data_IF_041496998639
#
_entry.id   IF_041496998639
#
_cell.length_a   1.000
_cell.length_b   1.000
_cell.length_c   1.000
_cell.angle_alpha   90.00
_cell.angle_beta   90.00
_cell.angle_gamma   90.00
#
_symmetry.space_group_name_H-M   'P 1'
#
loop_
_entity.id
_entity.type
_entity.pdbx_description
1 polymer ?
#
# COMPACT_ATOMS: atom_id res chain seq x y z
N UNK A 1 8.06 14.57 1.02
CA UNK A 1 8.08 16.07 2.14
C UNK A 1 8.30 15.08 3.52
N UNK A 2 8.45 15.47 4.60
CA UNK A 2 8.10 15.22 5.72
C UNK A 2 6.83 16.53 6.41
N UNK A 3 6.27 16.31 6.94
CA UNK A 3 5.02 17.18 7.14
C UNK A 3 4.62 17.32 8.74
N UNK A 4 5.27 16.18 9.55
CA UNK A 4 5.66 15.89 10.99
C UNK A 4 6.61 15.24 11.25
N UNK A 5 7.02 15.12 12.51
CA UNK A 5 7.93 14.19 13.39
C UNK A 5 7.41 12.18 12.41
N UNK A 6 8.06 11.56 11.74
CA UNK A 6 8.03 10.76 11.02
C UNK A 6 6.65 10.28 10.22
N UNK A 7 6.26 11.29 9.68
CA UNK A 7 4.61 11.68 9.28
C UNK A 7 5.50 12.26 7.69
N UNK A 8 5.38 11.68 6.53
CA UNK A 8 5.68 11.99 5.18
C UNK A 8 4.25 11.96 4.18
N UNK A 9 4.54 12.83 2.94
CA UNK A 9 3.83 12.85 1.67
C UNK A 9 4.72 12.54 0.78
N UNK A 10 4.37 11.55 0.05
CA UNK A 10 4.51 11.23 -1.12
C UNK A 10 3.75 11.52 -2.63
N UNK A 11 4.53 12.27 -3.67
CA UNK A 11 4.03 12.51 -4.56
C UNK A 11 4.31 11.74 -5.88
N UNK A 12 3.26 11.19 -6.89
CA UNK A 12 3.65 10.15 -7.75
C UNK A 12 2.95 10.60 -8.92
N UNK A 13 3.20 10.81 -10.04
CA UNK A 13 2.66 11.01 -11.60
C UNK A 13 2.11 10.02 -12.14
N UNK A 14 0.87 9.79 -12.54
CA UNK A 14 0.55 8.44 -13.73
C UNK A 14 1.07 9.33 -14.89
N UNK A 15 1.71 8.69 -16.10
CA UNK A 15 1.92 9.65 -17.36
C UNK A 15 1.36 9.03 -18.34
N UNK A 16 0.64 8.04 -17.98
CA UNK A 16 -0.75 8.00 -18.75
C UNK A 16 -2.26 8.03 -18.70
N UNK A 17 -2.41 8.27 -17.07
CA UNK A 17 -3.74 8.69 -16.51
C UNK A 17 -4.36 9.68 -17.03
N UNK A 18 -5.36 10.28 -16.93
CA UNK A 18 -6.17 11.37 -17.46
C UNK A 18 -5.59 13.12 -16.71
N UNK A 19 -5.21 12.96 -15.75
CA UNK A 19 -4.51 13.90 -15.39
C UNK A 19 -2.70 13.88 -14.81
N UNK A 20 -2.32 13.50 -15.77
CA UNK A 20 -0.39 13.41 -15.89
C UNK A 20 0.15 13.98 -15.31
N UNK A 21 -0.26 15.69 -15.21
CA UNK A 21 0.43 16.64 -14.34
C UNK A 21 -0.23 16.85 -13.07
N UNK A 22 -1.27 16.02 -12.76
CA UNK A 22 -1.35 16.28 -11.44
C UNK A 22 -1.06 15.18 -10.23
N UNK A 23 0.40 15.27 -9.75
CA UNK A 23 0.20 14.56 -8.92
C UNK A 23 -0.84 13.44 -8.01
N UNK A 24 -0.74 12.13 -7.75
CA UNK A 24 -1.08 11.55 -6.77
C UNK A 24 -0.19 11.66 -5.14
N UNK A 25 -1.18 11.78 -4.27
CA UNK A 25 -0.45 12.27 -3.19
C UNK A 25 -0.56 10.51 -2.40
N UNK A 26 0.14 10.25 -1.55
CA UNK A 26 0.42 8.97 -0.84
C UNK A 26 0.86 9.10 0.44
N UNK A 27 0.60 8.72 1.66
CA UNK A 27 0.96 8.89 2.79
C UNK A 27 1.78 7.79 3.64
N UNK A 28 3.14 8.59 4.12
CA UNK A 28 3.86 7.73 4.58
C UNK A 28 4.19 7.56 6.58
N UNK A 29 3.80 7.12 7.08
CA UNK A 29 4.09 6.66 8.46
C UNK A 29 5.27 5.81 9.02
N UNK A 30 5.97 6.32 9.60
CA UNK A 30 7.71 5.85 9.91
C UNK A 30 6.91 5.39 11.71
N UNK A 31 6.98 3.83 11.41
CA UNK A 31 6.53 3.46 12.88
C UNK A 31 7.75 2.46 13.03
N UNK A 32 8.31 2.16 14.50
CA UNK A 32 9.38 1.47 14.76
C UNK A 32 9.48 -0.48 14.23
N UNK A 33 8.29 -0.25 13.75
CA UNK A 33 8.12 -1.98 13.08
C UNK A 33 7.91 -2.02 11.75
N UNK A 34 8.32 -0.63 10.94
CA UNK A 34 8.53 -0.39 9.93
C UNK A 34 7.77 0.49 8.75
N UNK A 35 7.34 0.80 7.78
CA UNK A 35 6.63 1.82 7.05
C UNK A 35 5.17 1.71 7.18
N UNK A 36 4.07 2.26 7.71
CA UNK A 36 2.68 2.23 7.11
C UNK A 36 2.64 3.27 6.03
N UNK A 37 1.98 2.80 4.59
CA UNK A 37 1.78 3.29 3.30
C UNK A 37 0.35 3.22 3.08
N UNK A 38 -0.17 4.17 3.38
CA UNK A 38 -1.83 5.22 3.00
C UNK A 38 -1.73 5.38 1.22
N UNK A 39 -2.31 4.68 0.49
CA UNK A 39 -2.44 5.26 -0.71
C UNK A 39 -4.01 5.51 -1.27
N UNK A 40 -4.23 6.26 -1.76
CA UNK A 40 -5.44 6.58 -2.38
C UNK A 40 -6.37 5.75 -3.32
N UNK A 41 -5.69 5.83 -4.32
CA UNK A 41 -6.04 4.78 -5.29
C UNK A 41 -4.94 3.69 -6.47
N UNK A 42 -3.64 4.71 -6.69
CA UNK A 42 -2.39 4.14 -6.62
C UNK A 42 -2.57 4.34 -8.35
N UNK A 43 -3.00 5.08 -8.78
CA UNK A 43 -3.16 5.07 -10.28
C UNK A 43 -1.61 5.63 -10.92
N UNK A 44 -0.58 6.15 -10.08
CA UNK A 44 0.88 5.74 -10.95
C UNK A 44 1.30 4.80 -10.64
N UNK A 45 0.49 3.75 -10.25
CA UNK A 45 0.53 2.12 -10.04
C UNK A 45 1.50 1.93 -8.47
N UNK A 46 1.46 1.31 -7.36
CA UNK A 46 1.77 0.90 -6.27
C UNK A 46 3.27 0.85 -5.99
N UNK A 47 4.05 0.01 -6.76
CA UNK A 47 5.17 -0.05 -6.97
C UNK A 47 6.26 1.10 -7.20
N UNK A 48 5.37 1.46 -7.81
CA UNK A 48 6.30 3.13 -8.25
C UNK A 48 6.21 4.32 -6.63
N UNK A 49 4.63 3.75 -6.74
CA UNK A 49 4.47 4.36 -4.97
C UNK A 49 5.42 3.76 -3.59
N UNK A 50 5.47 2.80 -3.29
CA UNK A 50 6.55 2.04 -3.13
C UNK A 50 8.00 2.37 -3.09
N UNK A 51 8.43 2.34 -4.17
CA UNK A 51 9.77 2.72 -4.64
C UNK A 51 10.04 4.85 -4.12
N UNK A 52 9.49 5.43 -4.10
CA UNK A 52 8.97 6.81 -3.44
C UNK A 52 8.98 6.70 -1.96
N UNK A 53 8.07 6.01 -1.20
CA UNK A 53 7.97 6.12 -0.30
C UNK A 53 9.11 5.50 0.53
N UNK A 54 10.21 4.46 -0.16
CA UNK A 54 11.02 3.29 0.54
C UNK A 54 12.57 4.03 0.18
N UNK A 55 12.36 5.68 0.46
CA UNK A 55 14.00 6.35 -0.06
C UNK A 55 14.75 6.13 1.24
N UNK A 56 15.25 5.09 2.18
CA UNK A 56 15.81 4.48 3.38
C UNK A 56 15.97 3.15 3.97
N UNK A 57 15.18 2.28 3.10
CA UNK A 57 15.53 0.80 3.20
C UNK A 57 14.66 -0.23 4.21
N UNK A 58 13.81 1.20 4.76
CA UNK A 58 12.65 0.47 5.85
C UNK A 58 11.58 -0.33 5.40
N UNK A 59 11.48 -1.80 6.02
CA UNK A 59 10.27 -2.12 5.27
C UNK A 59 8.75 -2.23 5.78
N UNK A 60 8.38 -2.27 4.44
CA UNK A 60 6.77 -1.66 4.35
C UNK A 60 6.19 -2.63 5.27
N UNK A 61 5.43 -2.27 7.17
CA UNK A 61 4.86 -2.70 7.70
C UNK A 61 3.53 -3.17 7.48
N UNK A 62 2.88 -2.13 6.73
CA UNK A 62 1.15 -2.21 5.80
C UNK A 62 1.01 -1.35 5.17
N UNK A 63 0.35 -1.88 4.02
CA UNK A 63 0.04 -1.52 3.31
C UNK A 63 -1.30 -0.91 2.64
N UNK A 64 -1.95 0.46 3.02
CA UNK A 64 -3.33 0.55 3.25
C UNK A 64 -4.15 1.35 2.29
N UNK A 65 -5.30 1.09 1.10
CA UNK A 65 -6.09 1.88 0.40
C UNK A 65 -6.57 0.97 -0.56
N UNK A 66 -6.90 1.98 -1.67
CA UNK A 66 -6.90 1.45 -3.35
C UNK A 66 -5.79 0.99 -4.01
N UNK A 67 -5.90 0.50 -4.98
CA UNK A 67 -4.48 0.14 -5.74
C UNK A 67 -4.91 -0.15 -7.26
N UNK A 68 -6.30 0.46 -7.83
CA UNK A 68 -6.31 0.65 -9.06
C UNK A 68 -6.53 -0.65 -9.95
N UNK A 69 -6.95 -1.67 -9.55
CA UNK A 69 -6.49 -3.08 -10.36
C UNK A 69 -7.78 -3.59 -11.18
N UNK A 70 -8.83 -3.11 -11.08
CA UNK A 70 -10.32 -3.57 -11.40
C UNK A 70 -10.70 -3.78 -12.47
N UNK A 71 -9.48 -3.73 -13.56
CA UNK A 71 -9.11 -4.10 -14.87
C UNK A 71 -8.06 -4.60 -15.33
N UNK A 72 -7.34 -4.50 -14.34
CA UNK A 72 -5.99 -5.55 -14.32
C UNK A 72 -6.36 -7.00 -14.55
N UNK A 73 -5.48 -7.29 -15.48
CA UNK A 73 -5.53 -8.75 -15.87
C UNK A 73 -4.94 -9.80 -14.47
N UNK A 74 -6.02 -10.61 -14.17
CA UNK A 74 -5.54 -11.87 -13.19
C UNK A 74 -3.92 -12.08 -12.64
N UNK A 75 -3.50 -12.74 -14.08
CA UNK A 75 -1.95 -13.20 -13.89
C UNK A 75 -1.04 -11.94 -13.62
N UNK A 76 -1.33 -10.44 -13.93
CA UNK A 76 -0.68 -9.07 -13.35
C UNK A 76 -1.26 -9.00 -12.09
N UNK A 77 -2.27 -9.34 -11.83
CA UNK A 77 -2.59 -9.15 -9.71
C UNK A 77 -1.74 -10.03 -9.39
N UNK A 78 -1.46 -11.28 -10.33
CA UNK A 78 -0.59 -12.30 -9.17
C UNK A 78 0.74 -12.40 -9.10
N UNK A 79 1.13 -11.16 -10.11
CA UNK A 79 2.52 -11.42 -10.18
C UNK A 79 2.52 -9.87 -9.13
N UNK A 80 1.83 -9.00 -8.88
CA UNK A 80 1.81 -7.97 -8.12
C UNK A 80 1.98 -8.37 -7.01
N UNK A 81 0.85 -9.44 -6.47
CA UNK A 81 0.62 -9.79 -5.19
C UNK A 81 2.03 -10.27 -4.42
N UNK A 82 2.75 -11.60 -5.25
CA UNK A 82 3.87 -12.24 -5.24
C UNK A 82 5.02 -10.90 -5.42
N UNK A 83 5.10 -9.77 -5.51
CA UNK A 83 6.19 -8.72 -5.74
C UNK A 83 5.85 -7.79 -4.68
N UNK A 84 4.56 -7.69 -3.49
CA UNK A 84 4.65 -7.23 -2.76
C UNK A 84 4.80 -8.18 -1.51
N UNK A 85 4.39 -9.15 -1.54
CA UNK A 85 4.97 -10.29 -0.50
C UNK A 85 6.53 -10.64 -0.44
N UNK A 86 7.57 -10.53 -1.70
CA UNK A 86 8.86 -11.40 -1.63
C UNK A 86 9.37 -10.25 -1.97
N UNK A 87 9.58 -9.27 -2.93
CA UNK A 87 10.51 -8.19 -3.13
C UNK A 87 10.04 -6.86 -2.39
N UNK A 88 8.98 -6.23 -1.77
CA UNK A 88 8.43 -5.61 -1.44
C UNK A 88 8.47 -5.65 0.31
N UNK A 89 8.23 -7.28 0.49
CA UNK A 89 8.19 -7.87 1.96
C UNK A 89 7.45 -6.72 2.61
N UNK A 90 5.80 -6.62 2.13
CA UNK A 90 4.76 -5.96 2.83
C UNK A 90 4.30 -6.98 3.61
N UNK A 91 4.01 -6.62 5.41
CA UNK A 91 3.58 -7.14 6.24
C UNK A 91 2.29 -7.49 6.56
N UNK A 92 1.65 -6.48 6.10
CA UNK A 92 0.18 -6.73 6.26
C UNK A 92 -0.14 -5.97 5.08
N UNK A 93 -1.56 -6.36 4.81
CA UNK A 93 -2.49 -4.95 3.67
C UNK A 93 -3.80 -5.21 4.32
N UNK A 94 -4.17 -3.80 3.81
CA UNK A 94 -5.59 -3.48 4.18
C UNK A 94 -6.05 -2.85 2.60
N UNK A 95 -6.50 -3.57 1.33
CA UNK A 95 -6.61 -3.01 0.24
C UNK A 95 -8.38 -3.00 0.41
N UNK A 96 -8.49 -1.69 -0.51
CA UNK A 96 -10.30 -1.11 -0.33
C UNK A 96 -10.09 -0.37 -1.49
N UNK A 97 -11.58 0.25 -1.96
CA UNK A 97 -12.19 1.33 -2.58
C UNK A 97 -11.81 0.33 -4.65
N UNK A 98 -10.67 0.77 -5.26
CA UNK A 98 -10.34 0.18 -6.71
C UNK A 98 -9.93 -0.38 -6.32
N UNK A 99 -9.32 -1.28 -5.72
CA UNK A 99 -8.26 -2.66 -5.57
C UNK A 99 -9.34 -3.96 -6.76
N UNK A 100 -10.30 -4.16 -6.30
CA UNK A 100 -11.72 -5.10 -7.15
C UNK A 100 -11.11 -6.54 -6.74
N UNK A 101 -12.24 -7.35 -7.03
CA UNK A 101 -12.83 -8.61 -6.04
C UNK A 101 -11.17 -9.59 -6.29
N UNK A 102 -11.20 -9.76 -7.73
CA UNK A 102 -9.86 -10.64 -7.58
C UNK A 102 -8.29 -10.68 -6.70
N UNK A 103 -8.59 -8.91 -7.03
CA UNK A 103 -7.62 -8.35 -5.93
C UNK A 103 -7.29 -8.54 -4.09
N UNK A 104 -8.93 -8.55 -4.22
CA UNK A 104 -9.15 -8.58 -2.64
C UNK A 104 -8.89 -10.49 -2.40
N UNK A 105 -9.48 -11.19 -3.25
CA UNK A 105 -9.19 -12.70 -3.22
C UNK A 105 -7.62 -12.94 -2.75
N UNK A 106 -6.92 -12.40 -4.01
CA UNK A 106 -5.62 -13.00 -3.72
C UNK A 106 -5.00 -11.91 -2.78
N UNK A 107 -5.25 -11.36 -2.77
CA UNK A 107 -4.36 -10.72 -0.91
C UNK A 107 -4.25 -11.11 0.38
N UNK A 108 -6.12 -11.82 0.12
CA UNK A 108 -6.36 -12.68 1.19
C UNK A 108 -6.08 -13.99 1.08
N UNK A 109 -5.88 -14.53 -0.01
CA UNK A 109 -5.03 -15.78 0.64
C UNK A 109 -3.73 -15.56 0.81
N UNK A 110 -2.99 -14.45 0.29
CA UNK A 110 -1.51 -14.37 0.58
C UNK A 110 -0.79 -14.13 1.81
N UNK A 111 -1.83 -13.05 1.98
CA UNK A 111 -1.27 -12.47 3.83
C UNK A 111 -2.32 -13.29 5.01
N UNK A 112 -3.22 -13.92 4.67
CA UNK A 112 -4.20 -14.57 5.35
C UNK A 112 -4.77 -13.81 6.82
N UNK A 113 -3.96 -13.98 7.75
CA UNK A 113 -4.54 -13.07 9.47
C UNK A 113 -4.09 -12.01 9.36
N UNK A 114 -3.13 -11.27 7.96
CA UNK A 114 -2.47 -10.07 8.24
C UNK A 114 -3.26 -9.62 7.19
N UNK A 115 -4.29 -9.82 6.55
CA UNK A 115 -5.08 -9.32 5.56
C UNK A 115 -6.14 -8.63 6.35
N UNK A 116 -6.73 -7.03 5.53
CA UNK A 116 -7.76 -6.63 6.60
C UNK A 116 -8.39 -5.86 5.44
N UNK A 117 -9.66 -5.48 5.56
CA UNK A 117 -10.68 -5.10 4.99
C UNK A 117 -10.49 -3.82 4.28
N UNK A 118 -10.72 -2.75 4.30
CA UNK A 118 -10.37 -1.25 4.13
C UNK A 118 -11.67 -0.76 3.88
N UNK A 119 -12.79 -1.47 4.63
CA UNK A 119 -14.44 -0.83 4.49
C UNK A 119 -14.48 0.10 5.16
N UNK A 120 -16.04 1.11 5.05
CA UNK A 120 -16.23 2.21 5.56
C UNK A 120 -16.61 1.87 6.96
N UNK A 121 -16.42 2.32 8.06
CA UNK A 121 -15.88 2.28 9.54
C UNK A 121 -15.40 1.12 10.20
N UNK A 122 -14.44 0.31 9.20
CA UNK A 122 -13.28 -0.53 9.91
C UNK A 122 -12.15 0.38 10.20
N UNK A 123 -11.90 0.27 11.96
CA UNK A 123 -10.93 0.34 12.34
C UNK A 123 -9.57 -0.21 12.20
N UNK A 124 -8.57 -0.08 11.51
CA UNK A 124 -7.55 -0.80 11.25
C UNK A 124 -6.09 -0.24 12.08
N UNK A 125 -5.62 -1.17 13.27
CA UNK A 125 -4.63 -0.86 14.03
C UNK A 125 -3.43 -0.43 13.24
N UNK A 126 -2.57 0.02 13.41
CA UNK A 126 -1.58 0.26 13.14
C UNK A 126 -0.33 -1.27 13.84
N UNK A 127 0.29 -1.38 13.03
CA UNK A 127 1.40 -2.51 14.20
C UNK A 127 2.46 -1.14 14.91
N UNK A 128 1.89 -1.67 16.38
CA UNK A 128 2.92 -0.96 17.12
C UNK A 128 3.79 -2.41 17.90
N UNK A 129 4.88 -2.60 18.52
CA UNK A 129 5.32 -3.46 19.28
C UNK A 129 4.77 -4.01 20.01
N UNK A 130 4.22 -5.51 19.50
CA UNK A 130 4.04 -6.36 20.60
C UNK A 130 5.31 -5.90 21.76
N UNK A 131 4.93 -5.78 23.38
CA UNK A 131 5.43 -5.20 24.18
C UNK A 131 6.90 -5.96 24.50
N UNK A 132 8.30 -5.06 24.53
CA UNK A 132 9.52 -5.85 25.01
C UNK A 132 9.23 -5.67 26.56
N UNK A 133 8.80 -6.33 26.78
CA UNK A 133 8.84 -6.42 28.72
C UNK A 133 10.37 -6.98 28.54
#
# INVERSE_FOLDING_TARGET
MEIAPGIRLVANRDPDGAFPETPELSLVLDTPDGQVVLVGCSHPGIERILESAHAGARSVAMLVGGLHLVTTPDEEIDRLVQALHTAWRVGAVAPGHCSGEYAFAAMQRAWGGRYHYAGAGTVIELPARAGRD
#
